data_IF_624150428212
#
_entry.id   IF_624150428212
#
_cell.length_a   1.000
_cell.length_b   1.000
_cell.length_c   1.000
_cell.angle_alpha   90.00
_cell.angle_beta   90.00
_cell.angle_gamma   90.00
#
_symmetry.space_group_name_H-M   'P 1'
#
loop_
_entity.id
_entity.type
_entity.pdbx_description
1 polymer ?
#
# COMPACT_ATOMS: atom_id res chain seq x y z
N UNK A 1 -7.52 -8.73 -18.47
CA UNK A 1 -8.35 -7.05 -17.65
C UNK A 1 -8.55 -6.62 -16.70
N UNK A 2 -10.06 -7.29 -16.37
CA UNK A 2 -10.64 -7.11 -14.33
C UNK A 2 -9.55 -7.29 -13.59
N UNK A 3 -8.86 -8.25 -13.73
CA UNK A 3 -7.71 -8.54 -12.75
C UNK A 3 -6.64 -7.41 -12.40
N UNK A 4 -6.10 -7.13 -13.55
CA UNK A 4 -5.03 -6.17 -13.36
C UNK A 4 -5.77 -4.98 -13.06
N UNK A 5 -7.07 -4.83 -13.57
CA UNK A 5 -7.69 -3.39 -13.04
C UNK A 5 -7.92 -2.82 -11.58
N UNK A 6 -8.23 -4.57 -10.84
CA UNK A 6 -8.23 -4.36 -9.72
C UNK A 6 -7.66 -4.21 -8.83
N UNK A 7 -6.28 -5.51 -9.25
CA UNK A 7 -4.97 -4.96 -8.62
C UNK A 7 -4.01 -4.14 -8.51
N UNK A 8 -4.25 -3.02 -9.96
CA UNK A 8 -3.93 -1.66 -9.77
C UNK A 8 -3.95 -0.78 -9.26
N UNK A 9 -5.71 -0.65 -9.28
CA UNK A 9 -6.77 0.12 -8.08
C UNK A 9 -6.12 -0.37 -6.55
N UNK A 10 -6.29 -1.36 -6.13
CA UNK A 10 -5.96 -1.86 -5.07
C UNK A 10 -4.29 -1.84 -4.50
N UNK A 11 -3.27 -1.78 -5.22
CA UNK A 11 -2.08 -1.62 -4.80
C UNK A 11 -2.22 0.41 -4.71
N UNK A 12 -2.88 1.20 -5.93
CA UNK A 12 -2.73 2.64 -5.87
C UNK A 12 -3.17 2.72 -4.41
N UNK A 13 -4.14 2.61 -3.71
CA UNK A 13 -4.68 2.87 -2.68
C UNK A 13 -4.00 2.41 -1.39
N UNK A 14 -3.18 1.35 -1.36
CA UNK A 14 -2.40 1.07 -0.51
C UNK A 14 -1.39 1.60 -0.30
N UNK A 15 -0.40 2.17 -1.53
CA UNK A 15 0.62 3.14 -1.54
C UNK A 15 0.22 4.29 -0.79
N UNK A 16 -1.20 5.32 -0.91
CA UNK A 16 -1.73 6.25 -1.14
C UNK A 16 -1.77 6.08 0.87
N UNK A 17 -2.38 5.08 1.56
CA UNK A 17 -2.54 4.69 2.64
C UNK A 17 -1.33 4.88 3.12
N UNK A 18 -0.22 4.36 2.70
CA UNK A 18 1.12 3.68 3.33
C UNK A 18 1.84 5.04 3.20
N UNK A 19 1.68 5.80 2.23
CA UNK A 19 2.54 7.23 2.33
C UNK A 19 1.83 8.34 3.11
N UNK A 20 0.37 8.46 3.49
CA UNK A 20 0.05 8.92 3.96
C UNK A 20 0.42 8.73 5.72
N UNK A 21 0.25 7.27 5.92
CA UNK A 21 0.67 7.03 7.30
C UNK A 21 2.27 7.24 7.70
N UNK A 22 3.20 7.15 6.78
CA UNK A 22 4.71 7.27 6.96
C UNK A 22 4.76 9.15 6.81
N UNK A 23 4.16 9.62 5.93
CA UNK A 23 4.27 11.17 6.16
C UNK A 23 3.44 11.31 7.66
N UNK A 24 2.70 11.33 8.36
CA UNK A 24 2.25 11.52 9.63
C UNK A 24 2.94 11.42 10.38
N UNK A 25 4.07 9.85 10.41
CA UNK A 25 5.27 9.74 11.15
C UNK A 25 6.30 10.74 11.66
N UNK A 26 6.64 11.02 10.03
CA UNK A 26 7.51 11.41 9.58
C UNK A 26 7.80 13.08 10.14
N UNK A 27 6.43 14.14 10.02
CA UNK A 27 6.28 15.24 10.54
C UNK A 27 5.30 15.63 11.61
N UNK A 28 4.81 14.74 12.29
CA UNK A 28 4.06 14.73 13.25
C UNK A 28 4.31 13.55 14.46
N UNK A 29 5.20 12.63 14.04
CA UNK A 29 5.22 11.65 14.98
C UNK A 29 5.40 12.05 16.43
N UNK A 30 5.95 13.20 16.74
CA UNK A 30 6.53 13.36 17.99
C UNK A 30 5.15 13.85 18.59
N UNK A 31 4.00 14.18 18.10
CA UNK A 31 2.27 14.51 18.59
C UNK A 31 1.98 13.89 18.69
N UNK A 32 2.27 12.25 18.58
CA UNK A 32 0.96 11.26 18.70
C UNK A 32 1.49 10.78 20.32
N UNK A 33 0.47 9.88 20.71
CA UNK A 33 0.37 9.28 22.15
C UNK A 33 1.05 8.03 21.37
N UNK A 34 1.92 7.64 22.51
CA UNK A 34 2.76 6.21 22.13
C UNK A 34 1.64 5.09 20.97
N UNK A 35 0.37 5.08 21.62
CA UNK A 35 -0.50 4.02 20.70
C UNK A 35 -0.75 4.89 19.53
N UNK A 36 -0.59 6.13 19.01
CA UNK A 36 -1.50 6.29 18.04
C UNK A 36 0.05 6.48 17.10
N UNK A 37 1.17 6.49 17.69
CA UNK A 37 2.21 6.27 17.00
C UNK A 37 2.97 5.14 16.67
N UNK A 38 2.49 3.89 16.91
CA UNK A 38 2.41 2.71 16.51
C UNK A 38 1.11 1.98 15.75
N UNK A 39 0.13 3.12 16.23
CA UNK A 39 -1.22 2.76 14.92
C UNK A 39 -0.33 2.85 13.55
N UNK A 40 0.08 4.41 13.55
CA UNK A 40 0.13 4.76 12.89
C UNK A 40 1.85 4.13 11.58
N UNK A 41 2.77 3.33 12.19
CA UNK A 41 3.63 2.93 11.92
C UNK A 41 2.80 1.28 11.52
N UNK A 42 2.20 0.84 12.38
CA UNK A 42 1.43 -0.51 11.86
C UNK A 42 0.63 -0.24 10.61
N UNK A 43 -0.61 0.82 10.76
CA UNK A 43 -0.90 1.01 9.26
C UNK A 43 0.27 1.34 8.09
N UNK A 44 1.37 2.17 7.92
CA UNK A 44 2.51 2.39 7.23
C UNK A 44 3.07 0.78 6.61
N UNK A 45 3.27 -0.10 7.56
CA UNK A 45 3.92 -1.23 6.99
C UNK A 45 3.00 -1.86 6.60
N UNK A 46 1.85 -1.80 7.08
CA UNK A 46 1.17 -2.74 6.48
C UNK A 46 0.22 -2.39 5.25
N UNK A 47 0.02 -1.38 5.02
CA UNK A 47 0.13 -0.78 3.60
C UNK A 47 1.01 -1.13 2.49
N UNK A 48 2.53 -0.78 3.04
CA UNK A 48 3.48 -1.37 2.39
C UNK A 48 3.09 -2.98 1.20
N UNK A 49 3.30 -3.31 2.75
CA UNK A 49 3.18 -5.38 2.30
C UNK A 49 1.55 -5.24 1.01
N UNK A 50 1.29 -4.88 1.43
CA UNK A 50 -0.03 -4.69 0.80
C UNK A 50 -0.30 -4.32 -0.47
N UNK A 51 0.87 -3.42 -0.29
CA UNK A 51 0.50 -2.69 -2.09
C UNK A 51 1.59 -3.19 -2.66
N UNK A 52 2.68 -4.14 -1.98
CA UNK A 52 3.79 -4.97 -2.96
C UNK A 52 3.03 -5.81 -3.52
N UNK A 53 2.28 -6.90 -2.85
CA UNK A 53 1.37 -8.08 -2.53
C UNK A 53 0.37 -7.75 -3.44
N UNK A 54 -0.29 -6.48 -4.13
CA UNK A 54 -1.17 -6.17 -5.11
C UNK A 54 -0.49 -6.09 -6.35
N UNK A 55 0.54 -5.02 -6.24
CA UNK A 55 1.46 -4.86 -7.52
C UNK A 55 1.84 -6.16 -7.89
N UNK A 56 1.84 -7.42 -7.16
CA UNK A 56 2.56 -8.62 -7.79
C UNK A 56 1.87 -8.92 -8.74
N UNK A 57 0.60 -9.23 -8.14
CA UNK A 57 -0.54 -9.91 -8.93
C UNK A 57 -1.09 -9.30 -10.17
N UNK A 58 -0.89 -7.66 -9.87
CA UNK A 58 -1.33 -6.75 -11.10
C UNK A 58 -0.34 -7.20 -12.26
N UNK A 59 1.36 -7.35 -12.00
CA UNK A 59 1.75 -7.68 -13.37
C UNK A 59 1.88 -9.07 -13.71
N UNK A 60 1.98 -9.95 -12.52
CA UNK A 60 1.52 -11.62 -13.33
C UNK A 60 0.32 -11.63 -13.79
N UNK A 61 -0.71 -10.76 -13.68
CA UNK A 61 -2.04 -10.54 -14.72
C UNK A 61 -1.93 -10.30 -15.61
N UNK A 62 -1.17 -8.72 -15.64
CA UNK A 62 -0.41 -8.22 -17.17
C UNK A 62 0.19 -9.51 -17.88
N UNK A 63 1.03 -10.29 -17.23
CA UNK A 63 2.23 -10.87 -18.10
C UNK A 63 1.30 -11.97 -18.59
N UNK A 64 0.15 -12.82 -18.03
CA UNK A 64 -0.58 -13.85 -18.36
C UNK A 64 -1.13 -13.53 -19.49
N UNK A 65 -1.98 -12.04 -20.00
CA UNK A 65 -2.74 -11.71 -20.47
C UNK A 65 -1.85 -11.50 -21.55
N UNK A 66 -0.41 -10.59 -21.87
CA UNK A 66 0.60 -10.34 -22.92
C UNK A 66 1.19 -11.69 -23.35
N UNK A 67 0.89 -12.84 -23.08
CA UNK A 67 1.49 -14.54 -23.17
C UNK A 67 0.02 -15.13 -24.08
N UNK A 68 -1.07 -14.40 -24.21
CA UNK A 68 -2.18 -15.25 -24.78
C UNK A 68 -2.46 -14.38 -26.25
#
# INVERSE_FOLDING_TARGET
>A
MSGIIFHGITAAVFLIMGLSAGAGLLFHGHEYTAGQFWNMVGLCVASGLAWLWAATQAKDAWYIMKSR
#
